data_IF_324803857320
#
_entry.id   IF_324803857320
#
_cell.length_a   1.000
_cell.length_b   1.000
_cell.length_c   1.000
_cell.angle_alpha   90.00
_cell.angle_beta   90.00
_cell.angle_gamma   90.00
#
_symmetry.space_group_name_H-M   'P 1'
#
loop_
_entity.id
_entity.type
_entity.pdbx_description
1 polymer ?
#
# COMPACT_ATOMS: atom_id res chain seq x y z
N UNK A 1 3.31 -14.59 22.64
CA UNK A 1 3.12 -14.43 21.41
C UNK A 1 3.60 -12.87 21.92
N UNK A 2 5.24 -13.30 21.25
CA UNK A 2 5.92 -12.08 21.34
C UNK A 2 4.91 -10.55 19.93
N UNK A 3 4.89 -9.50 20.75
CA UNK A 3 3.88 -8.32 20.02
C UNK A 3 4.77 -8.24 18.90
N UNK A 4 4.49 -8.78 17.71
CA UNK A 4 4.74 -8.19 16.35
C UNK A 4 4.93 -6.59 16.36
N UNK A 5 6.17 -5.94 16.36
CA UNK A 5 5.79 -4.62 16.07
C UNK A 5 5.10 -4.20 14.62
N UNK A 6 4.50 -3.41 14.65
CA UNK A 6 4.05 -2.91 13.39
C UNK A 6 5.14 -2.22 12.29
N UNK A 7 4.67 -2.92 10.81
CA UNK A 7 5.71 -2.16 9.86
C UNK A 7 5.26 -0.88 9.55
N UNK A 8 6.48 -0.17 9.37
CA UNK A 8 6.53 1.37 9.15
C UNK A 8 6.21 1.76 7.56
N UNK A 9 4.83 2.50 7.28
CA UNK A 9 4.85 2.84 5.88
C UNK A 9 5.28 4.35 5.74
N UNK A 10 5.67 4.44 4.79
CA UNK A 10 6.00 5.80 4.17
C UNK A 10 5.50 5.93 2.59
N UNK A 11 4.39 7.04 2.74
CA UNK A 11 3.46 7.65 1.87
C UNK A 11 4.45 8.65 0.48
N UNK A 12 5.20 8.15 -0.34
CA UNK A 12 5.37 9.44 -1.49
C UNK A 12 3.60 9.74 -2.29
N UNK A 13 3.82 10.93 -2.23
CA UNK A 13 2.68 11.67 -2.77
C UNK A 13 3.26 12.70 -4.07
N UNK A 14 4.59 12.90 -4.30
CA UNK A 14 5.42 13.76 -4.78
C UNK A 14 5.92 13.29 -6.29
N UNK A 15 5.52 13.70 -7.48
CA UNK A 15 6.56 12.60 -8.71
C UNK A 15 7.79 13.33 -8.39
N UNK A 16 8.96 12.52 -8.35
CA UNK A 16 10.42 12.84 -8.42
C UNK A 16 10.53 12.81 -6.71
N UNK A 17 9.78 13.01 -5.94
CA UNK A 17 10.09 12.71 -4.67
C UNK A 17 11.16 11.44 -4.46
N UNK A 18 12.47 11.14 -3.56
CA UNK A 18 13.87 10.45 -3.67
C UNK A 18 13.72 10.01 -1.99
N UNK A 19 13.65 8.79 -2.04
CA UNK A 19 13.71 7.91 -0.69
C UNK A 19 14.31 6.92 -0.62
N UNK A 20 15.58 6.71 -0.04
CA UNK A 20 16.30 5.35 0.77
C UNK A 20 15.45 4.10 0.24
N UNK A 21 16.12 3.42 -0.84
CA UNK A 21 15.47 1.77 -0.60
C UNK A 21 16.42 1.14 -0.03
N UNK A 22 16.38 0.67 0.89
CA UNK A 22 17.30 -0.35 1.81
C UNK A 22 16.92 -1.61 1.32
N UNK A 23 18.10 -2.85 2.00
CA UNK A 23 17.66 -4.29 0.92
C UNK A 23 16.42 -4.60 2.01
N UNK A 24 16.06 -4.05 3.67
CA UNK A 24 15.04 -4.67 4.28
C UNK A 24 13.81 -3.50 3.67
N UNK A 25 13.75 -2.69 3.13
CA UNK A 25 12.32 -1.87 2.18
C UNK A 25 11.92 -2.49 1.30
N UNK A 26 10.25 -2.77 0.93
CA UNK A 26 9.50 -3.18 0.20
C UNK A 26 8.70 -1.49 -0.29
N UNK A 27 9.02 -1.31 -1.90
CA UNK A 27 8.20 -0.81 -2.52
C UNK A 27 6.93 -1.14 -3.03
N UNK A 28 6.19 -0.51 -2.95
CA UNK A 28 5.05 -0.72 -3.56
C UNK A 28 4.36 0.81 -4.39
N UNK A 29 4.29 0.31 -5.62
CA UNK A 29 3.63 1.45 -6.81
C UNK A 29 2.31 1.60 -6.99
N UNK A 30 1.68 2.70 -6.74
CA UNK A 30 0.31 2.42 -6.63
C UNK A 30 -0.14 2.99 -8.38
N UNK A 31 -0.64 2.00 -9.69
CA UNK A 31 -0.34 1.94 -10.73
C UNK A 31 -1.82 2.90 -11.17
N UNK A 32 -1.41 3.75 -10.83
CA UNK A 32 -3.06 4.92 -11.52
C UNK A 32 -2.92 5.41 -12.46
N UNK A 33 -3.85 6.06 -13.09
CA UNK A 33 -3.71 6.43 -15.05
C UNK A 33 -3.23 5.22 -15.35
N UNK A 34 -3.38 3.99 -15.76
CA UNK A 34 -3.12 2.71 -16.36
C UNK A 34 -3.56 2.66 -18.17
N UNK A 35 -4.11 4.55 -18.58
CA UNK A 35 -3.68 4.22 -19.87
C UNK A 35 -5.74 3.68 -20.87
N UNK A 36 -6.30 3.58 -20.00
CA UNK A 36 -7.78 2.37 -20.40
C UNK A 36 -9.11 3.50 -20.74
N UNK A 37 -8.53 4.66 -20.27
CA UNK A 37 -9.66 5.81 -21.02
C UNK A 37 -10.55 6.27 -20.23
N UNK A 38 -10.48 5.38 -18.97
CA UNK A 38 -11.87 6.09 -17.69
C UNK A 38 -10.85 6.54 -16.41
N UNK A 39 -11.09 6.60 -15.05
CA UNK A 39 -10.75 6.79 -14.14
C UNK A 39 -10.42 5.61 -13.08
N UNK A 40 -9.59 5.81 -12.50
CA UNK A 40 -9.60 4.39 -11.58
C UNK A 40 -10.95 3.97 -10.61
N UNK A 41 -10.62 2.67 -10.52
CA UNK A 41 -11.94 2.26 -9.63
C UNK A 41 -13.55 2.92 -10.31
N UNK A 42 -13.94 3.42 -11.03
CA UNK A 42 -14.67 3.90 -12.01
C UNK A 42 -15.74 2.76 -12.74
N UNK A 43 -15.28 2.30 -13.52
CA UNK A 43 -15.89 1.24 -14.60
C UNK A 43 -14.74 -0.07 -14.36
N UNK A 44 -13.44 -0.47 -14.35
CA UNK A 44 -12.97 -1.28 -14.67
C UNK A 44 -12.30 -1.78 -13.10
N UNK A 45 -12.76 -3.14 -12.83
CA UNK A 45 -12.29 -3.96 -11.29
C UNK A 45 -10.52 -3.84 -11.27
N UNK A 46 -9.81 -4.06 -12.70
CA UNK A 46 -8.50 -4.12 -12.81
C UNK A 46 -7.65 -2.73 -11.89
N UNK A 47 -8.09 -1.88 -12.68
CA UNK A 47 -7.55 -0.80 -12.10
C UNK A 47 -7.99 -0.18 -11.03
N UNK A 48 -9.28 -0.46 -10.85
CA UNK A 48 -9.44 -0.36 -9.29
C UNK A 48 -8.43 -0.98 -8.26
N UNK A 49 -7.92 -2.24 -8.53
CA UNK A 49 -7.21 -3.12 -8.08
C UNK A 49 -5.40 -2.33 -7.97
N UNK A 50 -5.00 -2.05 -8.73
CA UNK A 50 -3.85 -1.49 -9.49
C UNK A 50 -3.61 -0.51 -8.01
N UNK A 51 -4.62 0.34 -7.80
CA UNK A 51 -5.16 1.58 -6.65
C UNK A 51 -5.45 1.13 -5.29
N UNK A 52 -5.78 -0.42 -4.76
CA UNK A 52 -6.15 -0.82 -3.31
C UNK A 52 -5.21 -0.73 -2.96
N UNK A 53 -3.98 -0.12 -1.81
CA UNK A 53 -3.15 0.36 -1.12
C UNK A 53 -2.87 -1.05 -0.24
N UNK A 54 -4.85 -1.61 0.60
CA UNK A 54 -4.69 -2.04 1.17
C UNK A 54 -4.60 -3.81 0.78
N UNK A 55 -5.44 -3.78 0.05
CA UNK A 55 -5.05 -5.17 -0.68
C UNK A 55 -3.45 -5.53 -1.03
N UNK A 56 -3.02 -4.41 -1.93
CA UNK A 56 -1.43 -4.48 -2.28
C UNK A 56 -0.52 -4.68 -1.11
N UNK A 57 -0.77 -4.03 0.58
CA UNK A 57 -0.16 -4.68 1.43
C UNK A 57 -0.74 -5.34 1.70
N UNK A 58 -1.76 -6.58 1.91
CA UNK A 58 -2.20 -6.99 2.27
C UNK A 58 -1.00 -8.72 1.48
N UNK A 59 -1.37 -8.66 0.20
CA UNK A 59 -0.51 -9.34 -0.80
C UNK A 59 0.93 -9.23 -0.38
N UNK A 60 1.89 -7.98 -0.11
CA UNK A 60 3.14 -8.02 0.11
C UNK A 60 3.37 -8.84 1.45
N UNK A 61 2.36 -8.97 2.34
CA UNK A 61 2.67 -9.65 3.78
C UNK A 61 2.34 -11.23 3.30
N UNK A 62 1.86 -11.60 2.74
CA UNK A 62 1.03 -12.65 2.19
C UNK A 62 2.27 -13.86 1.55
N UNK A 63 2.96 -12.61 0.45
CA UNK A 63 4.23 -12.91 -0.25
C UNK A 63 5.27 -13.61 0.98
N UNK A 64 5.84 -12.61 1.58
CA UNK A 64 6.82 -12.30 2.97
C UNK A 64 6.52 -14.21 3.50
N UNK A 65 5.11 -14.41 4.08
CA UNK A 65 4.78 -15.70 4.76
C UNK A 65 5.07 -16.42 4.33
N UNK A 66 5.11 -16.34 2.69
CA UNK A 66 4.92 -18.13 2.18
C UNK A 66 6.53 -18.34 1.32
N UNK A 67 7.52 -17.29 2.00
CA UNK A 67 8.55 -17.23 1.46
C UNK A 67 8.92 -16.35 -0.07
N UNK A 68 8.03 -15.83 -0.59
CA UNK A 68 8.08 -15.85 -2.20
C UNK A 68 9.21 -14.65 -2.65
N UNK A 69 9.10 -13.39 -1.43
CA UNK A 69 9.51 -12.95 -1.54
C UNK A 69 10.93 -11.95 -0.29
N UNK A 70 12.01 -11.54 -0.62
CA UNK A 70 13.06 -11.36 0.59
C UNK A 70 11.89 -10.27 2.20
N UNK A 71 12.81 -11.08 2.83
CA UNK A 71 12.18 -10.23 4.43
C UNK A 71 12.56 -8.47 4.24
N UNK A 72 11.01 -7.80 5.01
CA UNK A 72 11.36 -6.53 5.25
C UNK A 72 10.89 -6.02 6.38
N UNK A 73 11.55 -4.96 6.60
CA UNK A 73 10.99 -4.46 8.17
C UNK A 73 10.55 -3.15 7.46
N UNK A 74 10.16 -2.33 6.19
CA UNK A 74 9.73 -1.22 5.96
C UNK A 74 8.95 -0.91 4.71
N UNK A 75 7.62 -0.19 4.08
CA UNK A 75 7.60 0.03 3.22
C UNK A 75 6.83 1.12 3.11
N UNK A 76 7.41 1.31 1.79
CA UNK A 76 7.14 2.76 0.73
C UNK A 76 6.39 2.31 -0.16
N UNK A 77 5.31 3.22 0.07
CA UNK A 77 4.45 3.48 -0.90
C UNK A 77 4.46 4.38 -2.04
N UNK A 78 4.57 4.65 -2.77
CA UNK A 78 4.70 6.09 -4.19
C UNK A 78 3.09 5.72 -4.40
N UNK A 79 2.48 7.19 -4.02
CA UNK A 79 1.02 6.98 -4.56
C UNK A 79 1.20 8.57 -5.29
N UNK A 80 2.62 8.50 -6.02
CA UNK A 80 2.64 10.19 -6.94
C UNK A 80 1.28 9.98 -8.05
N UNK A 81 1.35 8.89 -8.67
CA UNK A 81 0.22 9.09 -9.71
C UNK A 81 -1.10 9.09 -9.77
N UNK A 82 -1.60 8.59 -8.11
CA UNK A 82 -2.61 8.52 -7.52
C UNK A 82 -3.56 9.54 -7.93
N UNK A 83 -5.24 10.17 -8.26
CA UNK A 83 -5.21 11.80 -8.04
C UNK A 83 -5.28 12.15 -6.89
N UNK A 84 -6.52 11.11 -6.21
CA UNK A 84 -7.04 11.39 -4.59
C UNK A 84 -6.10 10.90 -3.90
N UNK A 85 -5.33 11.61 -3.19
CA UNK A 85 -3.75 10.69 -2.13
C UNK A 85 -5.00 10.92 -0.80
N UNK A 86 -5.89 11.90 -0.66
CA UNK A 86 -6.33 11.16 0.84
C UNK A 86 -7.12 10.82 0.70
N UNK A 87 -8.04 9.50 -0.10
CA UNK A 87 -8.06 8.44 -0.14
C UNK A 87 -7.26 7.15 0.71
N UNK A 88 -6.18 7.11 -0.19
CA UNK A 88 -4.61 6.46 0.34
C UNK A 88 -4.53 6.84 1.77
N UNK A 89 -4.26 8.07 1.78
CA UNK A 89 -4.37 8.44 3.55
C UNK A 89 -5.36 8.16 4.38
N UNK A 90 -6.05 7.69 3.87
CA UNK A 90 -7.43 7.09 4.98
C UNK A 90 -7.55 5.94 4.92
N UNK A 91 -6.73 4.87 4.13
CA UNK A 91 -7.12 3.78 3.67
C UNK A 91 -6.10 3.12 4.92
N UNK A 92 -4.71 3.93 5.23
CA UNK A 92 -3.87 3.53 5.43
C UNK A 92 -3.57 3.74 7.22
N UNK A 93 -5.14 4.73 7.44
CA UNK A 93 -4.88 5.29 8.45
C UNK A 93 -6.08 4.80 9.27
N UNK A 94 -6.93 3.63 8.63
CA UNK A 94 -8.31 2.92 8.76
C UNK A 94 -9.41 4.05 9.01
N UNK A 95 -9.78 5.48 8.39
CA UNK A 95 -11.10 5.43 8.78
C UNK A 95 -11.74 5.39 6.94
N UNK A 96 -11.27 4.60 6.51
CA UNK A 96 -12.03 4.14 5.94
C UNK A 96 -12.57 2.99 6.19
N UNK A 97 -14.15 2.78 5.87
CA UNK A 97 -14.72 0.82 6.42
C UNK A 97 -13.88 -0.02 5.77
N UNK A 98 -14.09 -1.27 6.69
CA UNK A 98 -13.12 -2.84 6.17
C UNK A 98 -14.39 -3.06 5.62
N UNK A 99 -14.11 -3.60 4.45
CA UNK A 99 -15.00 -4.53 3.39
C UNK A 99 -14.10 -6.04 3.29
N UNK A 100 -12.88 -6.37 3.89
CA UNK A 100 -12.80 -7.77 4.40
C UNK A 100 -11.69 -7.82 5.24
N UNK A 101 -11.40 -8.81 5.91
CA UNK A 101 -10.59 -9.52 6.77
C UNK A 101 -9.30 -8.79 6.75
N UNK A 102 -8.89 -8.78 5.49
CA UNK A 102 -7.62 -8.44 4.80
C UNK A 102 -7.18 -6.95 5.37
N UNK A 103 -8.52 -6.32 5.84
CA UNK A 103 -8.50 -5.08 6.22
C UNK A 103 -7.67 -4.75 7.28
N UNK A 104 -8.35 -5.34 7.95
CA UNK A 104 -8.19 -5.48 9.72
C UNK A 104 -6.53 -6.03 9.95
N UNK A 105 -6.19 -7.23 9.13
CA UNK A 105 -4.69 -7.37 9.03
C UNK A 105 -4.06 -6.22 8.86
N UNK A 106 -4.25 -5.49 7.84
CA UNK A 106 -3.20 -4.28 7.64
C UNK A 106 -3.35 -3.47 8.24
N UNK A 107 -4.47 -2.91 8.81
CA UNK A 107 -4.60 -2.19 10.18
C UNK A 107 -4.03 -2.29 10.79
N UNK A 108 -3.74 -3.64 11.62
CA UNK A 108 -2.86 -4.15 12.59
C UNK A 108 -0.88 -4.15 12.57
N UNK A 109 -1.15 -4.66 11.08
CA UNK A 109 0.37 -5.31 10.36
C UNK A 109 1.09 -3.61 10.39
N UNK A 110 0.58 -2.80 10.10
CA UNK A 110 1.10 -1.48 9.00
C UNK A 110 0.95 -0.15 9.99
N UNK A 111 1.52 0.86 9.71
CA UNK A 111 1.70 1.94 10.38
C UNK A 111 2.24 3.02 9.40
N UNK A 112 1.19 4.14 9.42
CA UNK A 112 1.75 5.40 8.69
C UNK A 112 2.70 5.71 9.32
N UNK A 113 3.24 6.33 9.01
CA UNK A 113 5.03 7.23 9.39
C UNK A 113 5.17 8.24 8.28
N UNK A 114 5.71 9.49 8.97
CA UNK A 114 6.03 10.53 8.18
C UNK A 114 4.65 11.27 7.83
#
# INVERSE_FOLDING_TARGET
MSRMEPIPVTLLTEPGQLVPLDADTALIRLSANSGHGHADGDTCVACAAQTDVRALLYNLLEEHRRDMRPAFTRVVVDASAVSDKTQVVAALTGRLPAQALRDHTVARMFVLVG
#
